data_IF_753708085492
#
_entry.id   IF_753708085492
#
_cell.length_a   1.000
_cell.length_b   1.000
_cell.length_c   1.000
_cell.angle_alpha   90.00
_cell.angle_beta   90.00
_cell.angle_gamma   90.00
#
_symmetry.space_group_name_H-M   'P 1'
#
loop_
_entity.id
_entity.type
_entity.pdbx_description
1 polymer ?
#
# COMPACT_ATOMS: atom_id res chain seq x y z
N UNK A 1 11.17 7.97 7.79
CA UNK A 1 11.72 9.49 7.46
C UNK A 1 10.77 10.20 7.53
N UNK A 2 10.93 11.72 8.42
CA UNK A 2 9.64 12.42 8.62
C UNK A 2 9.16 12.58 7.33
N UNK A 3 7.60 12.77 7.10
CA UNK A 3 6.81 12.98 6.00
C UNK A 3 5.45 13.81 6.63
N UNK A 4 5.08 14.74 5.54
CA UNK A 4 4.24 15.24 6.01
C UNK A 4 2.59 14.87 4.96
N UNK A 5 1.34 14.59 5.11
CA UNK A 5 0.23 14.42 4.42
C UNK A 5 0.02 15.96 4.52
N UNK A 6 -0.68 16.71 3.70
CA UNK A 6 -1.33 18.03 3.27
C UNK A 6 -2.59 18.00 2.45
N UNK A 7 -3.41 18.46 2.99
CA UNK A 7 -4.29 18.33 2.12
C UNK A 7 -4.81 19.90 1.42
N UNK A 8 -5.79 20.09 0.60
CA UNK A 8 -6.02 21.53 -0.04
C UNK A 8 -6.56 21.97 0.81
N UNK A 9 -7.14 21.77 2.04
CA UNK A 9 -7.94 22.25 3.14
C UNK A 9 -6.68 23.63 4.06
N UNK A 10 -5.54 23.17 3.62
CA UNK A 10 -4.34 23.38 4.56
C UNK A 10 -3.84 22.53 5.96
N UNK A 11 -5.00 21.41 6.20
CA UNK A 11 -4.99 20.54 7.25
C UNK A 11 -3.48 19.52 7.13
N UNK A 12 -3.16 19.21 7.92
CA UNK A 12 -1.54 18.59 8.04
C UNK A 12 -1.45 17.46 9.03
N UNK A 13 -0.93 16.20 8.25
CA UNK A 13 -0.57 15.42 9.05
C UNK A 13 0.51 14.74 9.03
N UNK A 14 1.60 14.77 10.24
CA UNK A 14 2.57 14.52 10.40
C UNK A 14 2.84 12.73 10.30
N UNK A 15 3.72 11.93 9.72
CA UNK A 15 4.31 10.63 9.70
C UNK A 15 5.52 10.77 9.48
N UNK A 16 5.11 9.05 9.59
CA UNK A 16 6.77 8.67 9.16
C UNK A 16 6.76 7.66 7.93
N UNK A 17 7.41 7.95 7.05
CA UNK A 17 7.67 7.20 5.62
C UNK A 17 8.08 6.24 5.77
N UNK A 18 8.27 5.22 5.52
CA UNK A 18 8.09 3.58 5.72
C UNK A 18 8.33 2.79 3.92
N UNK A 19 7.40 3.70 2.96
CA UNK A 19 7.76 2.94 1.66
C UNK A 19 8.97 3.60 0.81
N UNK A 20 8.60 4.00 -0.61
CA UNK A 20 9.64 5.53 -1.29
C UNK A 20 9.77 6.30 -0.65
N UNK A 21 10.97 6.45 -1.04
CA UNK A 21 11.50 8.01 -0.30
C UNK A 21 11.39 8.94 -1.68
N UNK A 22 9.86 9.25 -1.65
CA UNK A 22 9.85 10.44 -2.89
C UNK A 22 8.40 11.44 -2.42
N UNK A 23 8.13 12.24 -3.03
CA UNK A 23 7.11 13.01 -2.85
C UNK A 23 5.64 12.87 -4.05
N UNK A 24 4.52 12.61 -3.65
CA UNK A 24 3.90 12.90 -4.86
C UNK A 24 2.61 13.98 -4.50
N UNK A 25 1.53 13.65 -5.21
CA UNK A 25 -0.25 14.35 -5.32
C UNK A 25 -1.18 13.64 -5.82
N UNK A 26 -2.02 13.72 -5.55
CA UNK A 26 -3.42 13.03 -6.01
C UNK A 26 -4.11 13.08 -4.98
N UNK A 27 -5.30 12.51 -5.53
CA UNK A 27 -6.79 12.49 -4.35
C UNK A 27 -6.85 11.71 -3.80
N UNK A 28 -7.04 12.20 -2.60
CA UNK A 28 -6.78 11.17 -1.12
C UNK A 28 -8.44 10.77 -0.85
N UNK A 29 -8.10 9.70 -0.69
CA UNK A 29 -9.40 8.59 -0.58
C UNK A 29 -9.43 7.80 0.65
N UNK A 30 -10.30 7.16 1.08
CA UNK A 30 -10.53 5.76 2.36
C UNK A 30 -11.37 4.69 1.79
N UNK A 31 -10.34 4.13 1.90
CA UNK A 31 -11.08 2.53 2.12
C UNK A 31 -11.54 1.66 3.31
N UNK A 32 -12.80 1.38 3.66
CA UNK A 32 -12.87 0.40 4.82
C UNK A 32 -13.29 -1.09 4.81
N UNK A 33 -12.37 -1.51 3.47
CA UNK A 33 -12.14 -3.10 3.18
C UNK A 33 -11.10 -3.27 4.51
N UNK A 34 -11.11 -4.37 5.72
CA UNK A 34 -10.79 -4.77 6.73
C UNK A 34 -9.44 -5.72 6.15
N UNK A 35 -8.85 -6.38 5.35
CA UNK A 35 -8.69 -7.42 4.84
C UNK A 35 -8.28 -7.01 2.98
N UNK A 36 -7.33 -7.72 2.45
CA UNK A 36 -6.88 -7.56 0.81
C UNK A 36 -6.16 -6.27 0.79
N UNK A 37 -5.24 -5.74 1.38
CA UNK A 37 -4.55 -4.83 0.89
C UNK A 37 -3.50 -4.77 -0.30
N UNK A 38 -2.74 -6.36 -0.62
CA UNK A 38 -2.00 -6.38 -2.14
C UNK A 38 -2.81 -6.76 -2.55
N UNK A 39 -4.47 -6.75 -2.84
CA UNK A 39 -5.28 -6.51 -3.50
C UNK A 39 -6.17 -5.31 -3.59
N UNK A 40 -6.21 -4.53 -2.97
CA UNK A 40 -6.73 -2.98 -3.52
C UNK A 40 -5.52 -1.82 -3.54
N UNK A 41 -4.07 -1.99 -3.57
CA UNK A 41 -3.31 -1.29 -4.03
C UNK A 41 -2.15 -1.47 -5.26
N UNK A 42 -3.44 -2.63 -5.80
CA UNK A 42 -2.64 -3.39 -7.25
C UNK A 42 -4.04 -2.88 -7.78
N UNK A 43 -4.95 -2.79 -7.11
CA UNK A 43 -6.66 -2.48 -8.51
C UNK A 43 -6.48 -1.27 -8.85
N UNK A 44 -6.35 -1.42 -10.61
CA UNK A 44 -6.38 -0.05 -11.09
C UNK A 44 -7.28 1.00 -11.09
N UNK A 45 -8.67 0.46 -10.49
CA UNK A 45 -9.31 1.50 -10.11
C UNK A 45 -8.43 3.17 -8.81
N UNK A 46 -7.32 2.59 -8.23
CA UNK A 46 -6.87 3.53 -6.99
C UNK A 46 -6.00 4.20 -7.97
N UNK A 47 -6.06 4.16 -9.73
CA UNK A 47 -5.02 4.88 -10.29
C UNK A 47 -4.77 6.66 -9.75
N UNK A 48 -3.72 6.64 -9.82
CA UNK A 48 -3.38 8.41 -9.30
C UNK A 48 -3.71 8.80 -7.56
N UNK A 49 -4.43 8.07 -7.26
CA UNK A 49 -5.19 8.37 -5.65
C UNK A 49 -4.20 7.56 -4.63
N UNK A 50 -4.21 8.53 -3.25
CA UNK A 50 -3.69 8.18 -2.16
C UNK A 50 -4.95 7.81 -1.31
N UNK A 51 -4.47 6.16 -0.91
CA UNK A 51 -5.30 5.33 0.12
C UNK A 51 -4.93 5.66 1.47
N UNK A 52 -6.20 5.87 2.45
CA UNK A 52 -5.94 6.25 3.74
C UNK A 52 -6.83 4.38 4.02
N UNK A 53 -6.09 3.45 4.64
CA UNK A 53 -6.78 2.15 4.97
C UNK A 53 -7.39 2.82 6.65
N UNK A 54 -8.76 2.29 7.19
CA UNK A 54 -9.34 2.53 7.88
C UNK A 54 -8.74 0.96 8.74
N UNK A 55 -8.67 0.52 8.30
CA UNK A 55 -7.90 -0.62 9.14
C UNK A 55 -6.64 -0.21 9.80
N UNK A 56 -6.56 -0.89 11.02
CA UNK A 56 -4.77 -0.06 12.13
C UNK A 56 -4.16 -1.28 11.64
N UNK A 57 -3.88 -2.27 10.96
CA UNK A 57 -3.29 -3.23 10.89
C UNK A 57 -2.73 -3.35 9.50
N UNK A 58 -1.98 -2.47 8.99
CA UNK A 58 -1.27 -3.14 7.53
C UNK A 58 -0.33 -4.02 8.27
N UNK A 59 -0.05 -5.23 6.66
CA UNK A 59 1.38 -5.89 7.22
C UNK A 59 1.01 -7.26 7.94
N UNK A 60 0.11 -7.22 8.75
CA UNK A 60 -0.14 -8.75 9.46
C UNK A 60 -0.31 -9.35 8.42
N UNK A 61 -0.66 -9.82 7.36
CA UNK A 61 -0.63 -11.22 6.04
C UNK A 61 0.68 -11.05 5.71
N UNK A 62 1.41 -9.98 5.81
CA UNK A 62 2.82 -10.34 4.67
C UNK A 62 2.19 -9.54 3.31
N UNK A 63 2.93 -9.63 2.03
CA UNK A 63 2.84 -9.95 0.58
C UNK A 63 2.90 -10.95 0.45
N UNK A 64 2.52 -11.70 -0.61
CA UNK A 64 1.78 -13.03 -1.41
C UNK A 64 2.85 -13.26 -2.36
N UNK A 65 3.39 -14.56 -2.54
CA UNK A 65 4.28 -15.02 -3.60
C UNK A 65 3.61 -14.46 -5.12
N UNK A 66 4.26 -14.59 -5.79
CA UNK A 66 2.93 -14.38 -7.23
C UNK A 66 2.76 -15.94 -7.75
N UNK A 67 1.69 -15.74 -8.29
CA UNK A 67 0.95 -17.48 -8.57
C UNK A 67 0.48 -17.02 -9.94
N UNK A 68 1.43 -17.32 -10.84
CA UNK A 68 1.13 -17.48 -12.64
C UNK A 68 0.66 -18.74 -13.04
N UNK A 69 -1.20 -18.27 -13.19
CA UNK A 69 -1.79 -19.51 -13.68
C UNK A 69 -1.57 -19.87 -15.48
N UNK A 70 -2.31 -20.75 -15.64
CA UNK A 70 -2.07 -21.31 -17.41
C UNK A 70 -2.11 -20.05 -18.11
N UNK A 71 -3.04 -19.06 -17.61
CA UNK A 71 -2.78 -17.69 -18.66
C UNK A 71 -1.92 -16.69 -18.50
N UNK A 72 -0.68 -17.00 -17.85
CA UNK A 72 0.49 -16.04 -17.60
C UNK A 72 -0.46 -14.85 -16.71
N UNK A 73 -1.04 -14.90 -15.43
CA UNK A 73 -2.17 -13.98 -14.86
C UNK A 73 -1.60 -13.93 -13.54
N UNK A 74 -1.31 -12.89 -12.72
CA UNK A 74 -0.73 -13.52 -11.51
C UNK A 74 -2.25 -13.59 -10.64
N UNK A 75 -2.33 -14.46 -10.03
CA UNK A 75 -3.27 -14.50 -9.11
C UNK A 75 -3.25 -13.90 -7.66
N UNK A 76 -1.94 -13.30 -7.37
CA UNK A 76 -1.94 -12.67 -5.83
C UNK A 76 -2.12 -11.40 -6.02
N UNK A 77 -2.34 -10.91 -6.93
CA UNK A 77 -2.22 -9.14 -7.29
C UNK A 77 -3.81 -8.95 -8.32
N UNK A 78 -4.16 -7.84 -8.31
CA UNK A 78 -5.20 -7.39 -8.77
C UNK A 78 -4.81 -6.62 -10.58
N UNK A 79 -3.76 -6.31 -10.54
CA UNK A 79 -2.44 -5.98 -12.03
C UNK A 79 -1.23 -5.96 -11.65
N UNK A 80 -0.42 -5.89 -13.00
CA UNK A 80 0.88 -6.35 -12.76
C UNK A 80 1.49 -5.25 -12.50
N UNK A 81 1.12 -3.71 -11.89
CA UNK A 81 1.25 -3.10 -11.21
C UNK A 81 0.28 -2.16 -10.32
N UNK A 82 1.48 -1.52 -9.03
CA UNK A 82 0.53 -0.92 -7.92
C UNK A 82 0.18 0.57 -9.30
N UNK A 83 -1.01 0.67 -8.67
CA UNK A 83 -1.99 2.18 -9.39
C UNK A 83 -2.16 2.92 -8.43
N UNK A 84 -2.12 2.46 -6.91
CA UNK A 84 -1.74 4.06 -6.20
C UNK A 84 -0.61 4.57 -5.87
N UNK A 85 -0.38 6.04 -5.58
CA UNK A 85 0.59 6.46 -5.74
C UNK A 85 1.18 6.28 -4.12
N UNK A 86 0.42 6.42 -3.36
CA UNK A 86 0.37 6.45 -1.69
C UNK A 86 -0.60 5.45 -0.60
N UNK A 87 0.26 5.30 0.47
CA UNK A 87 -0.69 4.41 1.08
C UNK A 87 -0.40 5.67 2.44
N UNK A 88 -1.78 5.33 3.59
CA UNK A 88 -2.03 5.98 4.99
C UNK A 88 -2.11 4.87 5.82
N UNK A 89 -1.29 4.77 7.05
CA UNK A 89 -2.08 3.59 7.62
C UNK A 89 -1.49 4.05 9.05
N UNK A 90 -2.62 3.48 10.02
CA UNK A 90 -2.22 3.48 11.46
C UNK A 90 -1.01 2.78 11.93
N UNK A 91 -1.10 1.70 11.60
CA UNK A 91 -0.05 0.91 12.19
C UNK A 91 0.59 -0.54 10.99
N UNK A 92 2.24 -0.16 11.10
CA UNK A 92 2.44 -0.95 10.01
C UNK A 92 3.23 -2.09 10.74
N UNK A 93 2.62 -3.69 10.68
CA UNK A 93 3.21 -4.47 11.75
C UNK A 93 4.86 -4.99 10.58
N UNK A 94 5.42 -5.09 11.93
CA UNK A 94 6.97 -5.68 11.02
C UNK A 94 7.28 -6.68 11.30
N UNK A 95 6.64 -7.33 11.81
CA UNK A 95 6.85 -9.38 11.48
C UNK A 95 4.85 -9.67 11.42
N UNK A 96 5.06 -10.19 9.59
CA UNK A 96 4.26 -10.54 9.40
C UNK A 96 3.90 -12.04 9.46
N UNK A 97 2.71 -12.62 10.01
CA UNK A 97 2.41 -14.02 9.56
C UNK A 97 1.09 -14.52 9.02
N UNK A 98 1.57 -14.84 7.71
CA UNK A 98 0.58 -15.90 6.90
C UNK A 98 1.38 -17.19 5.85
N UNK A 99 0.69 -17.90 5.63
CA UNK A 99 1.25 -19.48 5.03
C UNK A 99 1.83 -18.67 4.18
N UNK A 100 1.18 -17.68 3.38
CA UNK A 100 1.47 -17.39 2.35
C UNK A 100 2.32 -16.11 2.00
N UNK A 101 2.75 -15.38 2.99
CA UNK A 101 3.68 -14.41 3.14
C UNK A 101 4.79 -14.68 2.71
N UNK A 102 5.59 -14.50 1.47
CA UNK A 102 7.09 -14.81 0.73
C UNK A 102 7.64 -13.51 0.62
N UNK A 103 6.99 -12.56 0.45
CA UNK A 103 7.64 -10.72 0.12
C UNK A 103 7.58 -10.00 1.10
N UNK A 104 8.63 -9.60 1.50
CA UNK A 104 8.96 -8.43 2.74
C UNK A 104 7.79 -7.14 1.53
N UNK A 105 7.14 -6.54 2.11
CA UNK A 105 5.53 -5.59 2.01
C UNK A 105 6.59 -4.44 1.89
N UNK A 106 7.72 -4.13 2.58
CA UNK A 106 8.29 -2.56 2.56
C UNK A 106 9.43 -2.64 1.59
N UNK A 107 9.42 -3.68 1.34
CA UNK A 107 10.80 -3.66 -0.02
C UNK A 107 9.83 -3.76 -1.58
N UNK A 108 8.84 -4.20 -1.48
CA UNK A 108 7.53 -4.58 -2.48
C UNK A 108 7.51 -2.95 -2.68
N UNK A 109 6.86 -2.05 -1.85
CA UNK A 109 6.30 -0.81 -1.90
C UNK A 109 7.51 0.00 -2.26
N UNK A 110 9.14 0.47 -1.91
CA UNK A 110 10.17 0.61 -2.34
C UNK A 110 10.15 0.21 -3.83
N UNK A 111 10.14 -1.13 -4.28
CA UNK A 111 11.08 -1.67 -5.24
C UNK A 111 9.46 -0.73 -6.59
N UNK A 112 7.76 -1.12 -6.27
CA UNK A 112 7.54 -0.33 -6.72
C UNK A 112 6.74 1.34 -6.58
N UNK A 113 7.73 2.09 -5.98
CA UNK A 113 7.70 3.37 -6.02
C UNK A 113 6.38 4.00 -5.06
N UNK A 114 6.35 3.26 -4.66
CA UNK A 114 4.91 3.75 -3.45
C UNK A 114 5.54 3.97 -2.39
N UNK A 115 4.25 5.52 -1.83
CA UNK A 115 4.95 5.94 -0.95
C UNK A 115 4.06 5.44 0.85
N UNK A 116 4.76 5.31 1.28
CA UNK A 116 3.73 4.90 2.47
C UNK A 116 4.02 5.44 3.79
N UNK A 117 2.66 6.19 4.70
CA UNK A 117 2.99 7.28 5.89
C UNK A 117 2.48 6.29 6.85
N UNK A 118 3.44 6.00 8.16
CA UNK A 118 2.50 6.24 9.13
C UNK A 118 2.20 7.20 9.87
#
# INVERSE_FOLDING_TARGET
MKTILELETGEKFEGINFGFNSSTTGELVFQTGITGYPETITDPSYAGQLIVFTTPLINNYGFPKDIINNYNINEAIESDKPSCKAIIVQEFTENSSHYNAQKSFKEWLVKNEIIAIL
#
